data_IF_954132255119
#
_entry.id   IF_954132255119
#
_cell.length_a   1.000
_cell.length_b   1.000
_cell.length_c   1.000
_cell.angle_alpha   90.00
_cell.angle_beta   90.00
_cell.angle_gamma   90.00
#
_symmetry.space_group_name_H-M   'P 1'
#
loop_
_entity.id
_entity.type
_entity.pdbx_description
1 polymer ?
#
# COMPACT_ATOMS: atom_id res chain seq x y z
N UNK A 1 -28.51 -0.01 13.28
CA UNK A 1 -27.15 0.12 13.67
C UNK A 1 -26.44 1.37 12.87
N UNK A 2 -26.09 2.26 12.58
CA UNK A 2 -25.95 3.14 11.68
C UNK A 2 -24.90 3.42 12.04
N UNK A 3 -23.60 3.00 11.49
CA UNK A 3 -22.14 3.58 12.06
C UNK A 3 -21.94 4.74 12.19
N UNK A 4 -21.80 5.72 13.20
CA UNK A 4 -21.18 6.91 13.42
C UNK A 4 -19.72 7.26 13.27
N UNK A 5 -19.35 7.06 12.34
CA UNK A 5 -18.08 7.48 11.28
C UNK A 5 -17.87 8.33 10.76
N UNK A 6 -18.85 9.29 11.25
CA UNK A 6 -18.85 10.80 10.21
C UNK A 6 -17.41 11.72 10.37
N UNK A 7 -16.61 10.89 10.18
CA UNK A 7 -15.03 11.37 9.92
C UNK A 7 -15.17 13.09 9.14
N UNK A 8 -15.64 13.99 10.28
CA UNK A 8 -15.14 15.17 10.32
C UNK A 8 -13.53 15.48 9.51
N UNK A 9 -13.01 14.54 8.15
CA UNK A 9 -11.38 14.86 7.92
C UNK A 9 -12.05 16.13 7.17
N UNK A 10 -11.70 16.91 6.99
CA UNK A 10 -11.01 17.97 6.78
C UNK A 10 -10.75 17.84 5.18
N UNK A 11 -11.29 18.29 4.10
CA UNK A 11 -10.56 17.24 3.03
C UNK A 11 -8.96 17.65 3.33
N UNK A 12 -7.94 16.90 2.70
CA UNK A 12 -6.21 17.00 2.69
C UNK A 12 -6.41 18.32 1.90
N UNK A 13 -5.40 19.08 1.69
CA UNK A 13 -4.89 20.28 1.63
C UNK A 13 -4.46 19.89 -0.43
N UNK A 14 -4.37 20.89 -1.24
CA UNK A 14 -4.10 20.13 -2.56
C UNK A 14 -2.75 18.91 -2.64
N UNK A 15 -1.65 19.68 -2.30
CA UNK A 15 -0.41 19.12 -1.84
C UNK A 15 -0.74 17.67 -1.03
N UNK A 16 -1.56 17.45 -0.30
CA UNK A 16 -1.18 16.81 0.70
C UNK A 16 -2.27 15.42 -0.24
N UNK A 17 -3.10 15.69 -1.08
CA UNK A 17 -3.91 14.80 -1.91
C UNK A 17 -3.36 14.37 -2.82
N UNK A 18 -1.82 15.40 -3.50
CA UNK A 18 -1.03 14.53 -4.40
C UNK A 18 -0.47 13.66 -4.24
N UNK A 19 0.58 13.88 -2.62
CA UNK A 19 1.18 12.63 -2.37
C UNK A 19 0.34 11.51 -1.73
N UNK A 20 -1.03 11.70 -1.85
CA UNK A 20 -1.60 10.77 -1.43
C UNK A 20 -2.11 9.79 -2.75
N UNK A 21 -2.16 10.70 -4.01
CA UNK A 21 -2.50 9.83 -5.03
C UNK A 21 -1.27 9.23 -5.48
N UNK A 22 -0.24 9.58 -5.38
CA UNK A 22 1.34 9.40 -5.67
C UNK A 22 1.30 7.87 -4.73
N UNK A 23 1.33 8.03 -3.57
CA UNK A 23 1.18 6.58 -2.74
C UNK A 23 0.37 5.59 -3.14
N UNK A 24 -0.73 5.89 -3.44
CA UNK A 24 -2.08 5.28 -3.63
C UNK A 24 -1.26 4.20 -5.07
N UNK A 25 -0.81 5.18 -5.81
CA UNK A 25 -0.72 4.21 -7.08
C UNK A 25 0.55 3.27 -7.42
N UNK A 26 1.79 3.50 -6.09
CA UNK A 26 2.81 2.84 -6.11
C UNK A 26 2.44 1.99 -5.39
N UNK A 27 1.31 1.61 -4.12
CA UNK A 27 0.97 0.75 -3.10
C UNK A 27 -0.04 -0.18 -4.41
N UNK A 28 -0.48 0.43 -5.13
CA UNK A 28 -1.78 -0.50 -6.30
C UNK A 28 -0.40 -1.11 -7.41
N UNK A 29 0.60 -0.56 -7.93
CA UNK A 29 1.67 -1.22 -8.63
C UNK A 29 2.90 -2.18 -7.55
N UNK A 30 2.93 -2.02 -6.81
CA UNK A 30 3.28 -3.37 -5.82
C UNK A 30 2.60 -4.25 -5.50
N UNK A 31 1.25 -4.16 -5.76
CA UNK A 31 0.51 -5.34 -5.45
C UNK A 31 0.14 -6.21 -6.70
N UNK A 32 -0.36 -5.38 -7.66
CA UNK A 32 0.35 -5.64 -9.48
C UNK A 32 0.94 -6.62 -9.57
N UNK A 33 2.33 -6.04 -9.41
CA UNK A 33 3.74 -6.56 -9.89
C UNK A 33 3.87 -8.13 -8.56
N UNK A 34 3.30 -7.96 -7.24
CA UNK A 34 3.64 -8.81 -6.32
C UNK A 34 2.70 -9.86 -7.03
N UNK A 35 1.12 -10.03 -7.26
CA UNK A 35 0.35 -10.65 -7.72
C UNK A 35 0.60 -11.56 -9.16
N UNK A 36 1.31 -10.35 -9.93
CA UNK A 36 1.64 -11.00 -10.86
C UNK A 36 2.65 -12.03 -11.13
N UNK A 37 3.50 -12.24 -9.99
CA UNK A 37 4.47 -13.37 -9.61
C UNK A 37 4.24 -14.93 -9.03
N UNK A 38 2.50 -14.44 -7.97
CA UNK A 38 2.12 -15.22 -7.42
C UNK A 38 2.02 -16.76 -8.63
N UNK A 39 2.54 -17.83 -7.39
CA UNK A 39 2.40 -19.00 -8.76
C UNK A 39 3.72 -19.54 -9.21
N UNK A 40 4.91 -18.80 -9.38
CA UNK A 40 6.54 -18.85 -10.13
C UNK A 40 6.63 -19.56 -9.40
N UNK A 41 7.91 -20.97 -9.34
CA UNK A 41 8.73 -21.15 -8.05
C UNK A 41 9.74 -19.96 -7.54
N UNK A 42 9.21 -20.69 -6.05
CA UNK A 42 10.15 -19.30 -5.50
C UNK A 42 9.62 -18.57 -4.40
N UNK A 43 8.47 -18.14 -5.13
CA UNK A 43 7.19 -17.16 -4.47
C UNK A 43 6.78 -17.82 -3.49
N UNK A 44 6.06 -16.40 -2.40
CA UNK A 44 4.84 -17.63 -1.19
C UNK A 44 3.68 -18.05 -1.64
N UNK A 45 3.62 -19.13 -1.28
CA UNK A 45 2.33 -19.91 -1.93
C UNK A 45 1.83 -20.16 -0.49
N UNK A 46 2.20 -20.14 0.85
CA UNK A 46 0.84 -19.98 1.78
C UNK A 46 -0.08 -18.82 1.91
N UNK A 47 -0.95 -18.43 2.44
CA UNK A 47 -1.52 -18.00 2.87
C UNK A 47 -1.07 -16.45 3.99
N UNK A 48 -0.04 -17.48 4.89
CA UNK A 48 0.50 -16.34 5.63
C UNK A 48 2.06 -15.91 4.79
N UNK A 49 2.52 -16.87 3.81
CA UNK A 49 3.66 -16.04 3.69
C UNK A 49 3.04 -14.83 1.99
N UNK A 50 2.25 -15.16 1.50
CA UNK A 50 1.82 -14.18 0.79
C UNK A 50 1.50 -12.65 1.60
N UNK A 51 0.69 -13.03 2.59
CA UNK A 51 0.66 -11.60 3.66
C UNK A 51 1.70 -10.91 4.01
N UNK A 52 2.77 -11.64 4.68
CA UNK A 52 3.38 -11.37 5.02
C UNK A 52 4.32 -10.32 4.08
N UNK A 53 5.03 -11.19 2.85
CA UNK A 53 5.39 -10.24 1.65
C UNK A 53 5.20 -9.31 1.56
N UNK A 54 3.64 -9.23 0.65
CA UNK A 54 2.84 -8.05 0.20
C UNK A 54 2.71 -6.89 1.36
N UNK A 55 3.00 -7.03 2.68
CA UNK A 55 2.84 -6.38 3.89
C UNK A 55 4.26 -5.53 3.65
N UNK A 56 5.44 -6.96 4.08
CA UNK A 56 6.75 -5.75 3.55
C UNK A 56 6.32 -4.90 2.48
N UNK A 57 6.21 -5.10 1.11
CA UNK A 57 6.24 -4.34 0.06
C UNK A 57 5.40 -3.39 0.17
N UNK A 58 4.36 -2.86 0.65
CA UNK A 58 3.64 -1.76 1.01
C UNK A 58 4.12 -1.13 2.22
N UNK A 59 4.55 -1.72 2.94
CA UNK A 59 5.34 -0.96 4.34
C UNK A 59 6.93 -0.48 3.58
N UNK A 60 7.36 -0.95 2.71
CA UNK A 60 8.43 -0.10 2.11
C UNK A 60 8.27 0.63 1.20
N UNK A 61 6.86 0.97 0.88
CA UNK A 61 6.89 1.97 -0.72
C UNK A 61 6.13 2.52 0.48
N UNK A 62 5.47 2.62 1.12
CA UNK A 62 4.88 3.55 2.35
C UNK A 62 6.40 4.62 3.14
N UNK A 63 7.17 4.02 3.72
CA UNK A 63 8.79 4.30 3.96
C UNK A 63 9.71 4.77 3.40
N UNK A 64 9.57 4.39 1.89
CA UNK A 64 10.13 5.61 0.58
C UNK A 64 9.11 6.96 0.23
N UNK A 65 7.89 6.94 0.42
CA UNK A 65 7.35 8.04 0.35
C UNK A 65 7.11 9.20 1.42
N UNK A 66 7.28 8.34 2.32
CA UNK A 66 7.56 9.45 3.60
C UNK A 66 9.37 9.91 4.15
N UNK A 67 9.67 8.98 4.00
CA UNK A 67 11.26 9.21 4.09
C UNK A 67 12.28 9.12 2.67
N UNK A 68 12.78 9.48 2.34
CA UNK A 68 13.25 9.79 1.03
C UNK A 68 14.27 9.84 0.92
N UNK A 69 15.18 9.97 1.92
CA UNK A 69 16.64 9.90 2.65
C UNK A 69 16.97 8.85 2.82
N UNK A 70 17.99 7.90 2.40
CA UNK A 70 18.70 7.24 2.81
C UNK A 70 19.39 6.85 1.13
#
# INVERSE_FOLDING_TARGET
MTSKYTTNARKPGKEARHHIAVLRNLIMCEIDDFVAGLGQPGEPATPGEIHKELRRRIENAVDYVMNPND
#
